data_IF_319436786985
#
_entry.id   IF_319436786985
#
_cell.length_a   1.000
_cell.length_b   1.000
_cell.length_c   1.000
_cell.angle_alpha   90.00
_cell.angle_beta   90.00
_cell.angle_gamma   90.00
#
_symmetry.space_group_name_H-M   'P 1'
#
loop_
_entity.id
_entity.type
_entity.pdbx_description
1 polymer ?
#
# COMPACT_ATOMS: atom_id res chain seq x y z
N UNK A 1 1.71 -11.32 6.77
CA UNK A 1 1.08 -10.29 7.16
C UNK A 1 2.55 -9.50 7.79
N UNK A 2 3.06 -8.22 7.35
CA UNK A 2 3.87 -7.86 8.40
C UNK A 2 3.73 -7.13 9.61
N UNK A 3 3.46 -7.57 10.76
CA UNK A 3 3.67 -7.07 11.98
C UNK A 3 4.92 -6.55 12.22
N UNK A 4 4.23 -5.69 13.33
CA UNK A 4 5.69 -4.97 13.88
C UNK A 4 6.82 -5.95 14.73
N UNK A 5 6.49 -7.04 15.25
CA UNK A 5 7.95 -7.98 15.85
C UNK A 5 8.66 -8.37 14.73
N UNK A 6 8.52 -8.40 13.46
CA UNK A 6 9.05 -8.52 11.92
C UNK A 6 9.97 -7.37 10.82
N UNK A 7 9.96 -6.47 11.89
CA UNK A 7 10.46 -5.26 10.98
C UNK A 7 11.96 -5.54 10.64
N UNK A 8 12.82 -6.80 11.06
CA UNK A 8 13.87 -7.03 10.81
C UNK A 8 13.92 -8.04 9.92
N UNK A 9 13.53 -8.88 9.92
CA UNK A 9 12.87 -9.62 8.43
C UNK A 9 12.39 -8.74 7.37
N UNK A 10 11.77 -7.82 7.72
CA UNK A 10 11.28 -6.44 6.69
C UNK A 10 12.33 -6.17 5.67
N UNK A 11 13.28 -5.62 6.48
CA UNK A 11 14.90 -4.83 6.10
C UNK A 11 15.45 -5.97 5.81
N UNK A 12 15.74 -7.36 5.81
CA UNK A 12 16.16 -8.27 4.97
C UNK A 12 15.92 -8.67 3.14
N UNK A 13 14.09 -8.86 3.80
CA UNK A 13 13.11 -8.94 2.71
C UNK A 13 13.69 -7.77 1.64
N UNK A 14 13.74 -6.99 2.18
CA UNK A 14 13.18 -5.37 0.46
C UNK A 14 14.86 -5.24 0.27
N UNK A 15 15.96 -5.59 0.73
CA UNK A 15 17.27 -6.03 0.11
C UNK A 15 17.29 -6.61 -1.26
N UNK A 16 16.33 -7.40 -1.76
CA UNK A 16 15.92 -8.19 -2.59
C UNK A 16 14.99 -7.11 -3.50
N UNK A 17 15.93 -6.78 -5.24
CA UNK A 17 15.32 -5.61 -5.80
C UNK A 17 14.03 -6.10 -6.06
N UNK A 18 13.71 -7.32 -6.22
CA UNK A 18 12.17 -8.09 -6.49
C UNK A 18 11.30 -8.15 -5.70
N UNK A 19 11.32 -8.40 -4.21
CA UNK A 19 10.54 -8.75 -3.10
C UNK A 19 9.38 -8.04 -2.66
N UNK A 20 9.12 -6.95 -3.88
CA UNK A 20 8.37 -5.93 -3.27
C UNK A 20 7.22 -6.05 -5.01
N UNK A 21 7.62 -6.58 -5.54
CA UNK A 21 6.81 -7.09 -7.28
C UNK A 21 6.48 -7.82 -7.53
N UNK A 22 5.79 -8.75 -6.38
CA UNK A 22 5.31 -9.84 -6.47
C UNK A 22 4.11 -9.73 -5.90
N UNK A 23 3.03 -10.44 -6.43
CA UNK A 23 1.84 -10.10 -5.45
C UNK A 23 0.80 -11.42 -5.18
N UNK A 24 0.76 -11.54 -3.96
CA UNK A 24 -0.33 -12.74 -3.53
C UNK A 24 -1.27 -13.33 -4.64
N UNK A 25 -2.05 -14.49 -4.13
CA UNK A 25 -3.29 -14.95 -4.51
C UNK A 25 -4.57 -13.86 -5.45
N UNK A 26 -4.93 -13.29 -4.53
CA UNK A 26 -5.46 -11.54 -4.18
C UNK A 26 -5.31 -10.74 -4.97
N UNK A 27 -3.81 -10.65 -5.89
CA UNK A 27 -3.49 -9.35 -6.46
C UNK A 27 -2.62 -8.51 -5.47
N UNK A 28 -2.20 -8.80 -4.10
CA UNK A 28 -2.27 -8.16 -3.24
C UNK A 28 -0.37 -7.88 -3.36
N UNK A 29 -0.16 -6.84 -3.27
CA UNK A 29 1.64 -6.57 -3.25
C UNK A 29 1.81 -5.87 -1.77
N UNK A 30 3.17 -6.60 -1.31
CA UNK A 30 3.49 -5.94 0.07
C UNK A 30 3.09 -4.38 0.43
N UNK A 31 2.57 -3.50 -0.76
CA UNK A 31 2.25 -2.01 -0.28
C UNK A 31 0.86 -2.03 0.26
N UNK A 32 -0.46 -2.91 -0.53
CA UNK A 32 -1.56 -3.27 -0.30
C UNK A 32 -1.96 -3.28 1.02
N UNK A 33 -0.97 -4.62 1.80
CA UNK A 33 -0.79 -5.03 2.99
C UNK A 33 -0.12 -4.14 4.15
N UNK A 34 0.87 -3.28 3.38
CA UNK A 34 1.69 -2.33 4.72
C UNK A 34 0.34 -1.15 5.06
N UNK A 35 -0.60 -0.30 4.09
CA UNK A 35 -1.57 0.37 4.23
C UNK A 35 -2.85 0.29 4.75
N UNK A 36 -3.17 -1.28 4.80
CA UNK A 36 -3.98 -1.42 6.10
C UNK A 36 -3.83 -1.69 7.15
N UNK A 37 -2.89 -1.57 7.47
CA UNK A 37 -2.23 -1.73 9.26
C UNK A 37 -1.28 -0.36 9.63
N UNK A 38 -1.71 -0.34 10.98
CA UNK A 38 -1.60 0.61 11.90
C UNK A 38 -0.13 0.76 12.04
N UNK A 39 0.98 0.07 11.96
CA UNK A 39 2.07 0.60 11.38
C UNK A 39 2.89 1.08 10.89
N UNK A 40 2.92 2.93 10.77
CA UNK A 40 3.84 3.27 9.96
C UNK A 40 4.81 2.96 9.63
N UNK A 41 6.34 3.05 10.31
CA UNK A 41 7.44 2.45 9.97
C UNK A 41 7.41 1.37 8.72
N UNK A 42 6.15 -0.08 9.06
CA UNK A 42 6.22 -0.97 7.72
C UNK A 42 5.89 0.10 6.12
N UNK A 43 4.97 0.55 6.55
CA UNK A 43 4.45 1.38 5.10
C UNK A 43 5.68 2.17 4.86
N UNK A 44 6.59 2.85 5.40
CA UNK A 44 7.59 3.52 5.17
C UNK A 44 8.64 2.79 4.57
N UNK A 45 9.03 1.92 5.42
CA UNK A 45 9.72 0.79 4.70
C UNK A 45 9.60 0.32 3.45
N UNK A 46 8.08 -0.08 3.39
CA UNK A 46 7.62 -0.65 2.14
C UNK A 46 7.73 0.09 0.55
N UNK A 47 7.35 2.04 1.04
CA UNK A 47 7.08 2.57 -0.05
C UNK A 47 8.42 3.28 -0.37
N UNK A 48 9.73 3.25 0.55
CA UNK A 48 11.09 3.33 0.38
C UNK A 48 11.85 2.40 -0.29
N UNK A 49 11.20 1.13 -0.45
CA UNK A 49 11.73 0.16 -0.90
C UNK A 49 11.31 -0.39 -2.15
N UNK A 50 10.23 0.15 -2.63
CA UNK A 50 9.04 -0.10 -3.62
C UNK A 50 9.22 0.69 -4.98
N UNK A 51 9.06 -0.03 -5.86
CA UNK A 51 8.64 0.92 -7.69
C UNK A 51 7.61 1.95 -6.98
N UNK A 52 7.74 2.77 -7.46
CA UNK A 52 6.80 3.87 -7.98
C UNK A 52 5.51 3.55 -8.68
N UNK A 53 6.17 2.59 -9.77
CA UNK A 53 5.00 2.05 -11.02
C UNK A 53 4.19 1.09 -9.95
N UNK A 54 4.22 0.78 -9.00
CA UNK A 54 3.27 -0.16 -8.34
C UNK A 54 2.55 0.38 -7.23
N UNK A 55 2.72 1.71 -6.92
CA UNK A 55 1.92 2.48 -6.14
C UNK A 55 0.51 2.95 -6.51
N UNK A 56 0.01 2.44 -7.89
CA UNK A 56 -1.18 2.30 -8.64
C UNK A 56 -1.78 1.26 -8.72
N UNK A 57 -1.36 -0.14 -8.60
CA UNK A 57 -1.92 -1.26 -8.96
C UNK A 57 -2.76 -1.58 -8.27
N UNK A 58 -3.58 -2.22 -8.64
CA UNK A 58 -4.95 -2.89 -8.08
C UNK A 58 -4.61 -4.20 -7.67
N UNK A 59 -5.54 -4.67 -6.59
CA UNK A 59 -5.71 -5.61 -6.01
C UNK A 59 -6.89 -6.55 -7.31
N UNK A 60 -6.74 -7.83 -6.84
CA UNK A 60 -8.21 -8.43 -7.84
C UNK A 60 -9.66 -8.02 -7.41
N UNK A 61 -10.12 -7.54 -6.25
CA UNK A 61 -10.82 -6.26 -6.15
C UNK A 61 -11.48 -5.42 -6.72
N UNK A 62 -9.99 -4.64 -7.24
CA UNK A 62 -9.60 -3.64 -8.23
C UNK A 62 -9.37 -2.43 -7.42
N UNK A 63 -9.34 -2.57 -6.35
CA UNK A 63 -8.55 -2.10 -4.80
C UNK A 63 -7.12 -1.11 -5.32
N UNK A 64 -6.62 0.25 -4.84
CA UNK A 64 -5.67 0.83 -5.04
C UNK A 64 -5.05 1.07 -3.71
N UNK A 65 -3.88 0.97 -3.40
CA UNK A 65 -3.43 1.43 -1.91
C UNK A 65 -3.72 2.51 -1.14
N UNK A 66 -4.33 3.01 -2.28
CA UNK A 66 -4.81 5.02 -1.51
C UNK A 66 -6.36 4.19 -0.84
N UNK A 67 -7.26 3.64 -1.73
CA UNK A 67 -8.24 3.41 -1.64
C UNK A 67 -8.40 2.19 -0.12
N UNK A 68 -7.46 1.38 -0.04
CA UNK A 68 -7.78 0.47 1.17
C UNK A 68 -7.38 1.35 2.32
N UNK A 69 -6.25 2.66 2.32
CA UNK A 69 -5.84 3.04 3.21
C UNK A 69 -7.31 3.88 3.74
N UNK A 70 -7.87 4.34 2.84
CA UNK A 70 -9.27 5.13 3.43
C UNK A 70 -9.98 4.50 4.09
N UNK A 71 -10.67 3.13 3.14
CA UNK A 71 -10.92 1.94 3.78
C UNK A 71 -11.17 1.67 5.09
N UNK A 72 -9.72 1.85 5.37
CA UNK A 72 -9.24 1.02 6.80
C UNK A 72 -9.46 2.05 7.67
N UNK A 73 -9.82 3.16 7.46
CA UNK A 73 -9.95 4.65 8.03
C UNK A 73 -8.53 4.86 8.62
N UNK A 74 -7.18 4.62 8.14
CA UNK A 74 -5.91 5.21 8.69
C UNK A 74 -5.38 6.14 8.37
N UNK A 75 -6.05 6.94 8.85
CA UNK A 75 -5.06 8.80 8.69
C UNK A 75 -4.53 8.85 8.01
N UNK A 76 -3.46 8.72 8.99
CA UNK A 76 -1.61 9.10 8.91
C UNK A 76 -1.44 8.12 7.64
N UNK A 77 -1.77 6.87 7.60
CA UNK A 77 -1.58 6.37 6.31
C UNK A 77 -1.88 6.89 4.82
N UNK A 78 -3.18 6.92 4.78
CA UNK A 78 -3.63 8.39 3.74
C UNK A 78 -2.80 9.04 3.65
N UNK A 79 -2.53 10.30 4.23
CA UNK A 79 -1.32 11.02 4.58
C UNK A 79 0.06 10.97 3.56
N UNK A 80 0.52 9.68 4.55
CA UNK A 80 1.81 9.38 4.24
C UNK A 80 1.60 8.81 2.32
N UNK A 81 0.91 8.35 2.01
CA UNK A 81 0.76 7.72 0.48
C UNK A 81 0.77 9.16 -0.65
N UNK A 82 -0.09 10.38 0.34
CA UNK A 82 -0.46 11.38 -0.68
C UNK A 82 1.25 12.35 -0.44
N UNK A 83 1.54 12.07 0.36
CA UNK A 83 3.08 13.09 0.51
C UNK A 83 4.27 12.08 -0.15
N UNK A 84 4.49 11.46 -0.10
CA UNK A 84 5.23 10.80 -1.38
C UNK A 84 4.59 10.53 -2.84
N UNK A 85 3.74 10.89 -3.22
CA UNK A 85 3.07 11.48 -3.86
C UNK A 85 2.24 9.86 -4.85
N UNK A 86 1.59 9.31 -4.41
CA UNK A 86 0.39 8.57 -4.90
C UNK A 86 -0.42 9.66 -5.32
N UNK A 87 -1.00 8.84 -6.74
CA UNK A 87 -2.16 9.71 -7.57
C UNK A 87 -3.16 9.84 -6.84
N UNK A 88 -3.75 10.92 -6.47
CA UNK A 88 -4.90 10.78 -5.41
C UNK A 88 -6.64 10.65 -6.46
N UNK A 89 -5.80 10.69 -7.57
CA UNK A 89 -7.72 10.51 -8.19
C UNK A 89 -7.46 8.73 -9.08
N UNK A 90 -6.78 8.20 -8.51
CA UNK A 90 -6.72 6.48 -9.39
C UNK A 90 -7.92 5.65 -8.80
N UNK A 91 -8.93 5.71 -9.76
CA UNK A 91 -9.93 5.31 -9.78
C UNK A 91 -9.88 3.40 -9.39
N UNK A 92 -10.95 2.93 -8.62
CA UNK A 92 -10.78 1.61 -8.50
C UNK A 92 -11.45 0.99 -9.63
N UNK A 93 -11.83 -0.03 -9.43
CA UNK A 93 -12.46 -0.70 -10.42
C UNK A 93 -14.24 -0.65 -10.39
N UNK A 94 -14.73 -0.17 -9.15
CA UNK A 94 -15.84 0.36 -9.17
C UNK A 94 -16.03 1.85 -9.62
N UNK A 95 -14.81 2.09 -10.10
CA UNK A 95 -14.87 3.64 -11.15
C UNK A 95 -14.79 4.93 -9.92
N UNK A 96 -14.86 4.51 -8.33
CA UNK A 96 -14.94 5.42 -7.36
C UNK A 96 -12.92 6.02 -7.32
N UNK A 97 -13.05 7.18 -7.15
CA UNK A 97 -11.96 7.88 -6.84
C UNK A 97 -12.07 7.51 -5.40
N UNK A 98 -10.39 8.07 -4.58
CA UNK A 98 -10.27 7.89 -3.00
C UNK A 98 -11.56 8.69 -2.49
N UNK A 99 -11.00 10.20 -3.09
CA UNK A 99 -12.18 11.10 -2.53
C UNK A 99 -13.57 10.46 -2.10
N UNK A 100 -14.27 9.60 -2.92
CA UNK A 100 -15.26 9.36 -2.96
C UNK A 100 -15.51 8.36 -2.12
N UNK A 101 -14.59 7.47 -1.67
CA UNK A 101 -14.33 6.27 -0.80
C UNK A 101 -14.43 6.87 0.34
N UNK A 102 -13.97 8.16 0.74
CA UNK A 102 -14.24 8.95 1.86
C UNK A 102 -14.76 9.56 2.24
N UNK A 103 -15.76 9.29 3.37
CA UNK A 103 -17.10 9.88 3.72
C UNK A 103 -17.20 10.65 5.13
#
# INVERSE_FOLDING_TARGET
MFHSGHILELQEYVKYKHALDEADEKGWFPLHEAVVQPFQQILEIVLDASYKTLWEFKTCDGETPLTLAIKAGLVENVRTLLEKGVWPNTKNDKGETPLLIGK
#
